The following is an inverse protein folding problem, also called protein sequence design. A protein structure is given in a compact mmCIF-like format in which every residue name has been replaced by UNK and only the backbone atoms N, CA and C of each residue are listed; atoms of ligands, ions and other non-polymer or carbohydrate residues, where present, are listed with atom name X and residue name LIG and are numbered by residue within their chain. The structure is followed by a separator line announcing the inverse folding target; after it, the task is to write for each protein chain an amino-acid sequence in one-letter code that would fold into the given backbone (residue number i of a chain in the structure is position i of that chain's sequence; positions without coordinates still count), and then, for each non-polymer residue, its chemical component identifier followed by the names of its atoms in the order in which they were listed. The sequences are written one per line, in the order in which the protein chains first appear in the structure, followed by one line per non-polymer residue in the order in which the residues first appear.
data_IF_664199290199
#
_entry.id   IF_664199290199
#
_cell.length_a   1.000
_cell.length_b   1.000
_cell.length_c   1.000
_cell.angle_alpha   90.00
_cell.angle_beta   90.00
_cell.angle_gamma   90.00
#
_symmetry.space_group_name_H-M   'P 1'
#
loop_
_entity.id
_entity.type
_entity.pdbx_description
1 polymer ?
#
# COMPACT_ATOMS: atom_id res chain seq x y z
N UNK A 1 -21.92 -3.03 24.09
CA UNK A 1 -22.15 -3.14 22.64
C UNK A 1 -22.76 -1.95 22.94
N UNK A 2 -22.93 -0.80 22.06
CA UNK A 2 -23.89 -0.06 21.00
C UNK A 2 -23.33 0.42 19.96
N UNK A 3 -23.68 0.23 18.72
CA UNK A 3 -23.25 1.14 17.57
C UNK A 3 -23.89 2.19 17.12
N UNK A 4 -22.73 3.22 16.76
CA UNK A 4 -23.04 4.73 16.88
C UNK A 4 -22.81 4.72 14.95
N UNK A 5 -24.43 5.38 15.00
CA UNK A 5 -24.55 5.51 13.34
C UNK A 5 -24.12 7.27 13.52
N UNK A 6 -23.45 7.50 12.53
CA UNK A 6 -22.76 9.09 12.08
C UNK A 6 -24.01 9.80 10.92
N UNK A 7 -24.94 9.75 11.41
CA UNK A 7 -25.22 10.91 10.18
C UNK A 7 -24.50 12.36 10.23
N UNK A 8 -24.37 12.91 9.19
CA UNK A 8 -23.98 13.51 9.21
C UNK A 8 -24.55 14.29 8.09
N UNK A 9 -24.89 15.40 8.74
CA UNK A 9 -25.99 16.47 8.14
C UNK A 9 -25.20 17.63 8.00
N UNK A 10 -24.89 18.28 6.43
CA UNK A 10 -24.14 19.13 5.94
C UNK A 10 -25.42 19.69 5.30
N UNK A 11 -25.30 21.34 6.58
CA UNK A 11 -26.24 22.66 5.98
C UNK A 11 -25.60 23.33 4.95
N UNK A 12 -26.90 23.42 4.27
CA UNK A 12 -27.06 24.38 2.84
C UNK A 12 -27.73 26.16 3.16
N UNK A 13 -26.17 27.04 3.15
CA UNK A 13 -26.66 28.27 2.84
C UNK A 13 -26.93 28.85 1.79
N UNK A 14 -28.43 29.55 1.73
CA UNK A 14 -28.87 30.00 0.80
C UNK A 14 -28.37 31.58 0.20
N UNK A 15 -28.33 31.48 -0.98
CA UNK A 15 -27.65 32.48 -1.54
C UNK A 15 -28.58 32.96 -2.50
N UNK A 16 -29.14 34.44 -2.39
CA UNK A 16 -30.71 34.90 -2.83
C UNK A 16 -30.08 35.49 -4.29
N UNK A 17 -31.40 35.39 -5.36
CA UNK A 17 -31.65 35.07 -6.88
C UNK A 17 -32.37 36.50 -6.79
N UNK A 18 -31.43 37.55 -7.69
CA UNK A 18 -32.08 38.68 -8.28
C UNK A 18 -32.99 38.11 -9.32
N UNK A 19 -34.35 38.98 -9.46
CA UNK A 19 -34.74 39.21 -11.09
C UNK A 19 -34.29 39.90 -12.20
N UNK A 20 -33.82 38.63 -13.23
CA UNK A 20 -33.87 39.25 -14.58
C UNK A 20 -34.94 39.80 -15.27
N UNK A 21 -35.47 41.57 -15.22
CA UNK A 21 -36.41 41.09 -16.13
C UNK A 21 -36.65 41.02 -18.15
N UNK A 22 -36.98 40.39 -18.39
CA UNK A 22 -37.09 39.89 -19.76
C UNK A 22 -38.22 40.54 -20.67
N UNK A 23 -37.64 41.20 -20.78
CA UNK A 23 -38.75 42.15 -22.57
C UNK A 23 -39.22 40.53 -23.26
N UNK A 24 -40.49 40.86 -23.30
CA UNK A 24 -41.21 40.05 -24.36
C UNK A 24 -41.84 40.92 -25.76
N UNK A 25 -41.73 40.34 -26.94
CA UNK A 25 -41.39 41.21 -28.04
C UNK A 25 -41.57 39.69 -28.90
N UNK A 26 -42.69 39.48 -29.39
CA UNK A 26 -43.13 39.05 -30.62
C UNK A 26 -42.42 37.89 -31.69
N UNK A 27 -43.15 36.67 -32.38
CA UNK A 27 -44.38 35.89 -32.27
C UNK A 27 -43.61 34.81 -33.05
N UNK A 28 -44.22 33.87 -32.92
CA UNK A 28 -44.76 32.43 -33.77
C UNK A 28 -43.35 32.14 -34.89
N UNK A 29 -42.65 31.07 -35.12
CA UNK A 29 -42.87 30.18 -35.68
C UNK A 29 -42.63 28.88 -35.49
N UNK A 30 -43.52 28.12 -34.83
CA UNK A 30 -43.75 26.62 -34.80
C UNK A 30 -42.75 25.43 -36.13
N UNK A 31 -41.74 24.45 -35.37
CA UNK A 31 -41.85 23.68 -36.23
C UNK A 31 -40.89 22.84 -35.22
N UNK A 32 -41.19 21.84 -34.80
CA UNK A 32 -40.66 20.82 -34.16
C UNK A 32 -39.22 20.34 -35.36
N UNK A 33 -37.96 19.61 -34.89
CA UNK A 33 -36.94 18.82 -35.46
C UNK A 33 -36.72 18.38 -33.97
N UNK A 34 -36.40 17.43 -34.03
CA UNK A 34 -35.56 16.33 -33.20
C UNK A 34 -34.39 16.53 -33.03
N UNK A 35 -34.18 16.70 -31.42
CA UNK A 35 -33.10 15.82 -30.36
C UNK A 35 -31.66 15.49 -31.46
N UNK A 36 -30.80 16.22 -31.34
CA UNK A 36 -29.03 15.17 -31.29
C UNK A 36 -27.92 16.23 -31.10
N UNK A 37 -27.44 16.04 -30.16
CA UNK A 37 -26.09 16.91 -29.87
C UNK A 37 -26.28 17.50 -28.02
N UNK A 38 -25.40 17.23 -27.40
CA UNK A 38 -24.75 15.64 -26.69
C UNK A 38 -24.54 15.89 -25.46
N UNK A 39 -25.32 15.05 -24.08
CA UNK A 39 -25.29 15.10 -22.49
C UNK A 39 -23.86 15.00 -22.57
N UNK A 40 -22.55 15.17 -22.71
CA UNK A 40 -21.69 15.28 -22.00
C UNK A 40 -21.64 15.33 -20.15
N UNK A 41 -22.91 14.32 -20.08
CA UNK A 41 -22.99 13.67 -18.24
C UNK A 41 -21.14 12.89 -18.10
N UNK A 42 -19.55 13.65 -18.13
CA UNK A 42 -19.00 12.67 -17.47
C UNK A 42 -19.23 12.12 -16.32
N UNK A 43 -19.75 10.95 -16.49
CA UNK A 43 -20.02 10.53 -15.25
C UNK A 43 -18.94 10.31 -14.55
N UNK A 44 -18.39 10.50 -13.27
CA UNK A 44 -17.43 10.31 -12.85
C UNK A 44 -17.39 9.25 -12.05
N UNK A 45 -16.60 8.22 -13.10
CA UNK A 45 -16.69 6.53 -12.17
C UNK A 45 -16.08 7.00 -10.91
N UNK A 46 -16.72 7.08 -9.95
CA UNK A 46 -15.66 7.05 -8.48
C UNK A 46 -15.22 5.25 -8.30
N UNK A 47 -13.87 5.12 -9.34
CA UNK A 47 -13.53 3.51 -8.71
C UNK A 47 -13.58 3.76 -7.20
N UNK A 48 -14.47 2.76 -6.72
CA UNK A 48 -13.76 1.88 -5.27
C UNK A 48 -12.86 1.57 -5.53
N UNK A 49 -11.69 1.65 -4.76
CA UNK A 49 -10.94 0.34 -4.41
C UNK A 49 -11.42 -0.15 -3.80
N UNK A 50 -11.04 -1.55 -4.05
CA UNK A 50 -11.17 -2.39 -3.13
C UNK A 50 -10.37 -2.80 -1.72
N UNK A 51 -10.26 -2.27 -0.66
CA UNK A 51 -9.29 -2.51 0.24
C UNK A 51 -9.44 -4.00 0.80
N UNK A 52 -8.59 -4.11 1.16
CA UNK A 52 -7.79 -5.66 1.86
C UNK A 52 -7.92 -6.66 1.12
N UNK A 53 -7.09 -6.29 -0.39
CA UNK A 53 -6.44 -7.39 -1.21
C UNK A 53 -5.11 -7.44 -1.16
N UNK A 54 -4.30 -8.05 -1.79
CA UNK A 54 -2.95 -8.10 -2.10
C UNK A 54 -2.96 -7.46 -3.14
N UNK A 55 -1.76 -6.41 -2.91
CA UNK A 55 -1.80 -6.10 -4.74
C UNK A 55 0.03 -5.83 -4.80
N UNK A 56 0.00 -6.35 -5.68
CA UNK A 56 1.89 -6.60 -6.23
C UNK A 56 2.24 -5.04 -6.59
N UNK A 57 3.57 -5.19 -5.96
CA UNK A 57 4.27 -3.75 -6.14
C UNK A 57 6.19 -4.07 -6.80
N UNK A 58 6.25 -3.58 -7.45
CA UNK A 58 7.51 -3.31 -8.00
C UNK A 58 8.68 -3.33 -6.37
N UNK A 59 9.54 -4.37 -6.71
CA UNK A 59 10.44 -4.56 -5.53
C UNK A 59 11.46 -3.51 -5.38
N UNK A 60 12.09 -2.62 -6.49
CA UNK A 60 12.47 -1.55 -6.58
C UNK A 60 11.77 -0.14 -5.99
N UNK A 61 10.37 -0.29 -6.50
CA UNK A 61 9.82 1.08 -6.49
C UNK A 61 9.72 1.76 -5.09
N UNK A 62 9.73 0.86 -3.83
CA UNK A 62 10.15 1.88 -2.45
C UNK A 62 11.17 1.28 -1.73
N UNK A 63 12.19 1.89 -1.59
CA UNK A 63 13.81 1.39 -0.16
C UNK A 63 13.17 0.93 0.80
N UNK A 64 11.94 1.36 1.34
CA UNK A 64 11.52 0.71 2.92
C UNK A 64 11.04 -0.56 2.09
N UNK A 65 10.96 -1.07 1.52
CA UNK A 65 10.74 -3.32 0.80
C UNK A 65 12.14 -3.55 1.53
N UNK A 66 13.07 -3.09 0.99
CA UNK A 66 14.44 -3.62 1.09
C UNK A 66 14.61 -3.75 2.63
N UNK A 67 14.63 -2.56 3.29
CA UNK A 67 14.29 -2.33 4.66
C UNK A 67 13.73 -3.14 5.23
N UNK A 68 12.13 -3.57 5.14
CA UNK A 68 11.69 -4.71 5.83
C UNK A 68 11.79 -5.89 5.58
N UNK A 69 12.58 -6.03 4.57
CA UNK A 69 13.16 -7.50 4.58
C UNK A 69 14.67 -7.97 5.37
N UNK A 70 15.60 -6.60 5.30
CA UNK A 70 16.29 -6.75 6.45
C UNK A 70 15.68 -6.79 7.74
N UNK A 71 14.97 -6.05 7.97
CA UNK A 71 14.42 -5.97 9.44
C UNK A 71 13.75 -7.55 9.67
N UNK A 72 13.31 -7.88 8.28
CA UNK A 72 12.38 -9.44 9.17
C UNK A 72 13.90 -10.71 9.18
N UNK A 73 14.96 -10.85 8.16
CA UNK A 73 15.58 -12.02 8.31
C UNK A 73 16.69 -11.44 10.00
N UNK A 74 17.08 -10.13 10.36
CA UNK A 74 17.73 -9.60 11.09
C UNK A 74 17.22 -10.35 12.65
N UNK A 75 15.95 -10.64 12.69
CA UNK A 75 14.59 -11.29 13.53
C UNK A 75 15.45 -12.57 13.97
N UNK A 76 16.23 -13.48 13.04
CA UNK A 76 16.22 -15.21 12.73
C UNK A 76 17.44 -15.42 13.43
N UNK A 77 17.39 -15.15 14.53
CA UNK A 77 18.91 -15.37 15.36
C UNK A 77 18.82 -16.92 16.19
N UNK A 78 17.84 -17.64 16.37
CA UNK A 78 17.58 -18.80 16.86
C UNK A 78 18.30 -19.87 16.09
N UNK A 79 19.67 -20.72 17.11
CA UNK A 79 19.60 -21.53 16.49
C UNK A 79 21.14 -21.17 15.67
N UNK A 80 21.78 -19.70 14.84
CA UNK A 80 22.67 -19.76 14.25
C UNK A 80 23.64 -18.94 14.90
N UNK A 81 25.06 -18.87 14.74
CA UNK A 81 26.13 -18.48 14.77
C UNK A 81 26.26 -17.15 13.86
N UNK A 82 26.08 -16.71 12.67
CA UNK A 82 26.42 -15.59 11.84
C UNK A 82 24.96 -15.15 11.81
N UNK A 83 24.57 -14.07 11.50
CA UNK A 83 23.14 -13.24 10.78
C UNK A 83 23.30 -13.83 9.15
N UNK A 84 22.16 -14.31 8.60
CA UNK A 84 21.71 -14.33 7.21
C UNK A 84 21.43 -12.78 6.80
N UNK A 85 21.68 -12.29 5.76
CA UNK A 85 21.43 -11.17 4.95
C UNK A 85 20.72 -11.00 4.17
N UNK A 86 19.69 -9.64 3.85
CA UNK A 86 19.60 -9.94 2.22
C UNK A 86 20.34 -10.15 1.06
N UNK A 87 20.43 -10.78 0.34
CA UNK A 87 20.76 -10.77 -0.93
C UNK A 87 20.41 -10.20 -2.29
N UNK A 88 18.61 -10.87 -2.44
CA UNK A 88 18.14 -9.91 -3.11
C UNK A 88 16.41 -10.16 -2.96
N UNK A 89 15.55 -8.76 -3.37
CA UNK A 89 14.46 -8.83 -3.15
C UNK A 89 13.78 -8.89 -3.87
N UNK A 90 12.91 -10.46 -4.68
CA UNK A 90 12.64 -10.80 -5.92
C UNK A 90 11.18 -10.15 -5.62
N UNK A 91 10.15 -10.16 -4.56
CA UNK A 91 8.75 -10.06 -4.76
C UNK A 91 7.93 -8.92 -3.72
N UNK A 92 7.24 -8.33 -3.91
CA UNK A 92 6.80 -7.39 -2.94
C UNK A 92 4.82 -7.78 -3.42
N UNK A 93 4.40 -7.33 -2.20
CA UNK A 93 3.01 -7.37 -2.08
C UNK A 93 2.62 -6.62 -0.78
N UNK A 94 1.45 -5.84 -0.93
CA UNK A 94 1.12 -4.82 -0.01
C UNK A 94 -0.41 -5.23 0.08
N UNK A 95 -0.71 -5.52 1.59
CA UNK A 95 -2.30 -5.20 2.03
C UNK A 95 -2.33 -4.46 2.90
N UNK A 96 -3.51 -3.35 2.39
CA UNK A 96 -4.17 -2.61 3.85
C UNK A 96 -5.45 -2.83 4.66
N UNK A 97 -4.92 -3.04 5.95
CA UNK A 97 -5.97 -3.30 6.59
C UNK A 97 -5.98 -2.02 7.76
N UNK A 98 -6.07 -2.70 9.13
CA UNK A 98 -5.88 -1.76 10.01
C UNK A 98 -4.46 -1.50 10.13
N UNK A 99 -3.89 -1.27 9.03
CA UNK A 99 -2.37 -1.00 9.47
C UNK A 99 -2.16 -1.50 7.97
N UNK A 100 -0.59 -1.95 7.37
CA UNK A 100 -0.33 -2.54 6.11
C UNK A 100 0.50 -3.71 6.44
N UNK A 101 0.05 -4.57 5.60
CA UNK A 101 1.09 -5.38 5.71
C UNK A 101 2.00 -5.67 4.31
N UNK A 102 3.17 -6.16 4.36
CA UNK A 102 3.71 -6.19 3.38
C UNK A 102 4.74 -7.65 3.25
N UNK A 103 4.15 -8.38 2.32
CA UNK A 103 4.67 -9.78 1.86
C UNK A 103 5.49 -9.52 0.64
N UNK A 104 7.16 -10.41 1.76
CA UNK A 104 8.08 -9.89 1.14
C UNK A 104 8.45 -11.23 0.56
N UNK A 105 9.18 -11.17 -0.84
CA UNK A 105 10.02 -12.85 -1.07
C UNK A 105 11.49 -12.38 -1.30
N UNK A 106 12.55 -13.09 -0.77
CA UNK A 106 13.81 -12.40 -1.19
C UNK A 106 14.65 -13.58 -0.89
N UNK A 107 15.78 -13.62 -1.42
CA UNK A 107 17.39 -14.40 -0.89
C UNK A 107 17.72 -14.27 0.05
N UNK A 108 18.64 -15.25 0.67
CA UNK A 108 19.44 -14.41 2.14
C UNK A 108 20.64 -15.56 1.76
N UNK A 109 21.87 -14.51 2.23
CA UNK A 109 23.30 -15.54 2.52
C UNK A 109 23.75 -15.21 3.73
N UNK A 110 24.87 -15.72 4.11
CA UNK A 110 25.42 -15.65 5.58
C UNK A 110 26.30 -14.23 5.64
N UNK A 111 25.97 -13.56 6.54
CA UNK A 111 26.56 -12.39 6.44
C UNK A 111 28.03 -12.53 7.44
N UNK A 112 28.92 -11.54 7.69
CA UNK A 112 30.09 -11.42 8.39
C UNK A 112 29.81 -11.08 9.50
N UNK A 113 28.48 -10.91 10.50
CA UNK A 113 27.95 -10.10 11.16
C UNK A 113 28.24 -11.72 12.14
N UNK A 114 28.08 -11.94 13.54
CA UNK A 114 28.26 -12.53 14.30
C UNK A 114 26.80 -11.98 15.34
N UNK A 115 25.72 -13.48 15.68
CA UNK A 115 25.00 -13.04 16.39
C UNK A 115 25.34 -12.98 17.99
N UNK A 116 24.66 -12.14 18.74
CA UNK A 116 25.35 -11.64 19.92
C UNK A 116 26.35 -10.98 20.09
N UNK A 117 27.07 -10.77 19.29
CA UNK A 117 28.65 -9.91 19.32
C UNK A 117 28.37 -9.00 18.35
N UNK A 118 27.70 -8.56 17.22
CA UNK A 118 27.33 -7.78 16.16
C UNK A 118 26.04 -7.47 16.07
N UNK A 119 25.80 -6.12 16.43
CA UNK A 119 24.84 -5.32 15.88
C UNK A 119 24.23 -5.04 14.73
N UNK A 120 23.03 -5.96 13.90
CA UNK A 120 22.80 -5.81 12.86
C UNK A 120 22.51 -4.91 12.25
N UNK A 121 22.64 -4.21 11.17
CA UNK A 121 22.47 -3.25 10.19
C UNK A 121 22.66 -4.11 8.73
N UNK A 122 22.01 -3.38 7.63
CA UNK A 122 22.09 -3.63 6.14
C UNK A 122 23.58 -3.16 5.43
N UNK A 123 24.37 -1.94 6.50
CA UNK A 123 25.38 -2.12 5.82
C UNK A 123 26.77 -2.28 6.53
N UNK A 124 26.14 -3.18 7.43
CA UNK A 124 27.47 -4.04 8.32
C UNK A 124 27.69 -5.30 8.02
N UNK A 125 26.54 -5.92 7.99
CA UNK A 125 26.27 -7.51 7.96
C UNK A 125 25.83 -7.37 6.65
N UNK A 126 27.65 -7.13 5.27
CA UNK A 126 26.98 -8.17 4.26
C UNK A 126 27.20 -9.78 3.63
N UNK A 127 26.90 -9.46 2.89
CA UNK A 127 26.51 -11.14 2.08
C UNK A 127 28.45 -11.35 2.06
N UNK A 128 28.62 -12.89 2.44
CA UNK A 128 30.47 -13.14 3.10
C UNK A 128 30.44 -14.76 1.70
N UNK A 129 29.31 -15.50 1.79
CA UNK A 129 29.07 -16.49 1.39
C UNK A 129 27.92 -16.30 -0.46
N UNK A 130 27.96 -17.66 -0.93
CA UNK A 130 26.56 -17.66 -1.71
C UNK A 130 25.72 -17.53 -0.57
N UNK A 131 24.46 -17.55 -2.06
CA UNK A 131 22.93 -17.42 -1.57
C UNK A 131 22.65 -18.87 -0.88
N UNK A 132 22.09 -18.97 0.08
CA UNK A 132 21.75 -20.17 1.03
C UNK A 132 19.95 -20.40 0.97
N UNK A 133 19.26 -19.76 1.00
CA UNK A 133 17.90 -19.42 1.54
C UNK A 133 17.06 -18.56 0.56
N UNK A 134 16.05 -18.97 -0.14
CA UNK A 134 14.81 -18.44 -0.52
C UNK A 134 13.78 -18.51 0.58
N UNK A 135 13.33 -17.34 0.94
CA UNK A 135 12.77 -16.81 2.11
C UNK A 135 11.34 -15.86 1.78
N UNK A 136 10.49 -16.41 2.43
CA UNK A 136 9.00 -15.05 2.38
C UNK A 136 8.88 -14.38 4.06
N UNK A 137 8.48 -13.33 3.96
CA UNK A 137 8.76 -12.79 5.58
C UNK A 137 6.80 -12.07 4.98
N UNK A 138 6.17 -12.31 6.37
CA UNK A 138 5.09 -11.32 6.25
C UNK A 138 5.34 -10.30 7.64
N UNK A 139 5.53 -8.84 7.01
CA UNK A 139 5.97 -7.91 7.96
C UNK A 139 4.43 -6.64 7.86
N UNK A 140 3.87 -6.70 8.93
CA UNK A 140 2.76 -5.47 9.38
C UNK A 140 3.38 -4.37 10.34
N UNK A 141 2.54 -3.53 10.12
CA UNK A 141 3.12 -2.00 10.16
C UNK A 141 1.89 -1.14 10.94
N UNK A 142 1.81 0.02 11.44
CA UNK A 142 0.69 0.11 11.68
C UNK A 142 1.28 1.60 11.75
N UNK A 143 1.55 2.49 10.90
CA UNK A 143 2.35 3.85 10.42
C UNK A 143 1.91 4.77 11.92
N UNK A 144 0.92 5.02 12.20
CA UNK A 144 0.12 6.08 13.14
C UNK A 144 0.05 5.76 14.52
N UNK A 145 1.17 4.13 14.72
CA UNK A 145 1.01 3.87 16.29
C UNK A 145 2.75 3.77 16.42
N UNK A 146 3.64 4.35 14.94
CA UNK A 146 5.30 3.70 15.09
C UNK A 146 5.13 2.58 15.56
N UNK A 147 4.40 1.58 14.75
CA UNK A 147 4.50 0.07 15.25
C UNK A 147 4.98 -0.93 14.07
N UNK A 148 6.12 -1.75 14.35
CA UNK A 148 6.45 -3.08 12.85
C UNK A 148 6.43 -4.07 13.97
N UNK A 149 5.67 -5.63 13.02
CA UNK A 149 5.90 -6.65 13.89
C UNK A 149 5.94 -7.25 12.79
N UNK A 150 6.95 -8.38 12.69
CA UNK A 150 6.88 -9.75 11.84
C UNK A 150 6.01 -11.03 12.12
N UNK A 151 5.09 -10.77 11.74
CA UNK A 151 3.93 -11.77 11.38
C UNK A 151 4.19 -13.28 10.93
N UNK A 152 4.80 -13.46 10.12
CA UNK A 152 5.29 -15.11 9.64
C UNK A 152 6.26 -15.04 9.07
N UNK A 153 7.59 -15.70 8.95
CA UNK A 153 8.63 -15.99 8.09
C UNK A 153 9.02 -17.26 8.17
N UNK A 154 9.15 -18.19 6.98
CA UNK A 154 9.72 -19.39 6.19
C UNK A 154 10.43 -18.72 5.16
N UNK A 155 11.57 -19.81 4.97
CA UNK A 155 12.64 -19.86 4.37
C UNK A 155 13.16 -21.19 4.04
N UNK A 156 13.41 -21.51 2.74
CA UNK A 156 13.48 -23.07 2.31
C UNK A 156 15.42 -22.70 1.34
N UNK A 157 16.14 -23.90 1.57
CA UNK A 157 17.03 -24.03 1.18
C UNK A 157 17.30 -23.42 -0.51
N UNK A 158 18.03 -23.32 -0.96
CA UNK A 158 18.44 -22.95 -2.60
C UNK A 158 18.88 -24.09 -3.01
N UNK A 159 17.98 -25.09 -4.11
CA UNK A 159 18.19 -26.05 -4.40
C UNK A 159 19.29 -26.24 -5.88
#
# INVERSE_FOLDING_TARGET
MPVNTCTHRCNMNALNRAPRRISVGQAAFILLVATLTPVFLCGQHASAALVGGWTKQEPSGNPKYLSLAHYAVSQQTQGRDKYDTVSNLTEVYTQVVAGVNYKLTFTTAPSNCTVGQDAYSAQLCVPVAEVNGRCTAVVYEVPWANTTGLTSYTCSPVS
#
